data_IF_521015081959
#
_entry.id   IF_521015081959
#
_cell.length_a   1.000
_cell.length_b   1.000
_cell.length_c   1.000
_cell.angle_alpha   90.00
_cell.angle_beta   90.00
_cell.angle_gamma   90.00
#
_symmetry.space_group_name_H-M   'P 1'
#
loop_
_entity.id
_entity.type
_entity.pdbx_description
1 polymer ?
#
# COMPACT_ATOMS: atom_id res chain seq x y z
N UNK A 1 -2.39 14.50 -9.61
CA UNK A 1 -3.27 14.35 -8.47
C UNK A 1 -2.24 13.19 -6.92
N UNK A 2 -3.15 14.13 -5.73
CA UNK A 2 -2.21 13.47 -4.65
C UNK A 2 -3.86 12.98 -3.71
N UNK A 3 -3.93 11.66 -3.29
CA UNK A 3 -4.68 11.89 -2.73
C UNK A 3 -4.16 11.43 -1.29
N UNK A 4 -4.84 12.13 -0.28
CA UNK A 4 -4.38 12.31 1.00
C UNK A 4 -5.48 11.19 2.48
N UNK A 5 -4.79 10.67 3.37
CA UNK A 5 -5.46 9.63 4.40
C UNK A 5 -5.10 10.00 5.31
N UNK A 6 -6.26 10.34 6.67
CA UNK A 6 -6.09 10.32 7.82
C UNK A 6 -6.42 9.04 8.66
N UNK A 7 -5.70 8.62 9.37
CA UNK A 7 -5.92 6.80 9.80
C UNK A 7 -5.81 7.25 11.47
N UNK A 8 -6.96 6.85 11.91
CA UNK A 8 -6.70 6.48 13.17
C UNK A 8 -6.74 4.65 13.54
N UNK A 9 -5.28 4.76 14.13
CA UNK A 9 -4.25 3.68 14.32
C UNK A 9 -3.44 3.54 15.32
N UNK A 10 -3.83 4.53 16.47
CA UNK A 10 -2.62 4.40 17.44
C UNK A 10 -1.00 4.96 17.66
N UNK A 11 0.01 4.95 18.28
CA UNK A 11 0.80 5.56 18.20
C UNK A 11 1.57 4.68 16.77
N UNK A 12 2.41 5.38 16.17
CA UNK A 12 3.05 4.55 15.54
C UNK A 12 4.76 4.94 15.23
N UNK A 13 5.22 3.84 15.29
CA UNK A 13 6.82 4.48 15.15
C UNK A 13 7.08 4.30 13.70
N UNK A 14 7.93 4.98 13.34
CA UNK A 14 8.94 4.96 11.90
C UNK A 14 8.95 3.42 11.55
N UNK A 15 9.85 3.20 12.66
CA UNK A 15 9.75 1.69 12.36
C UNK A 15 9.21 0.49 12.13
N UNK A 16 8.08 0.69 13.01
CA UNK A 16 6.75 0.04 12.84
C UNK A 16 6.58 0.09 11.70
N UNK A 17 6.21 1.32 10.96
CA UNK A 17 5.86 1.97 9.30
C UNK A 17 6.66 1.30 8.42
N UNK A 18 7.96 1.27 8.65
CA UNK A 18 9.08 0.63 8.17
C UNK A 18 8.84 -1.21 7.39
N UNK A 19 8.81 -1.62 9.08
CA UNK A 19 7.95 -3.13 9.45
C UNK A 19 6.89 -3.16 8.19
N UNK A 20 5.93 -2.65 8.06
CA UNK A 20 4.47 -2.69 7.76
C UNK A 20 4.57 -2.58 6.36
N UNK A 21 5.39 -1.49 5.39
CA UNK A 21 5.55 -1.90 4.63
C UNK A 21 6.30 -2.58 3.54
N UNK A 22 7.55 -2.85 4.26
CA UNK A 22 8.19 -4.45 4.06
C UNK A 22 7.42 -5.78 4.37
N UNK A 23 5.88 -5.76 4.81
CA UNK A 23 5.47 -6.80 4.92
C UNK A 23 4.27 -6.75 3.63
N UNK A 24 4.01 -5.74 2.82
CA UNK A 24 3.11 -5.12 1.56
C UNK A 24 3.14 -6.04 0.59
N UNK A 25 4.69 -6.66 0.37
CA UNK A 25 4.55 -7.32 -0.82
C UNK A 25 4.01 -8.52 -0.70
N UNK A 26 2.87 -8.49 -1.66
CA UNK A 26 1.64 -9.76 -1.86
C UNK A 26 1.11 -10.25 -3.33
N UNK A 27 1.00 -10.87 -3.89
CA UNK A 27 0.18 -11.53 -4.56
C UNK A 27 -1.39 -11.76 -4.40
N UNK A 28 -2.56 -11.60 -4.76
CA UNK A 28 -3.54 -11.94 -4.41
C UNK A 28 -4.69 -12.03 -5.85
N UNK A 29 -5.03 -13.33 -5.53
CA UNK A 29 -5.82 -13.73 -7.00
C UNK A 29 -7.42 -12.33 -6.10
N UNK A 30 -8.60 -11.53 -7.27
CA UNK A 30 -8.98 -10.65 -7.50
C UNK A 30 -9.48 -10.66 -7.98
N UNK A 31 -11.00 -9.82 -8.45
CA UNK A 31 -11.67 -9.51 -9.81
C UNK A 31 -10.66 -8.71 -9.72
N UNK A 32 -11.23 -8.56 -11.26
CA UNK A 32 -10.42 -6.74 -12.03
C UNK A 32 -11.42 -6.52 -13.41
N UNK A 33 -11.45 -5.21 -12.93
CA UNK A 33 -12.89 -4.57 -13.41
C UNK A 33 -11.54 -4.29 -15.02
N UNK A 34 -12.49 -4.66 -15.94
CA UNK A 34 -11.73 -4.50 -17.92
C UNK A 34 -13.20 -3.70 -18.71
N UNK A 35 -12.76 -3.64 -19.90
CA UNK A 35 -13.82 -2.84 -20.80
C UNK A 35 -14.87 -3.56 -21.19
N UNK A 36 -14.88 -4.84 -20.70
CA UNK A 36 -15.41 -5.96 -21.08
C UNK A 36 -16.32 -6.79 -20.07
N UNK A 37 -16.33 -6.20 -18.42
CA UNK A 37 -16.55 -6.60 -17.30
C UNK A 37 -15.72 -6.94 -16.49
N UNK A 38 -16.17 -7.97 -15.19
CA UNK A 38 -15.24 -8.28 -14.27
C UNK A 38 -14.64 -9.86 -14.66
N UNK A 39 -13.41 -10.00 -14.26
CA UNK A 39 -12.74 -11.05 -14.85
C UNK A 39 -12.00 -11.60 -13.62
N UNK A 40 -11.50 -12.92 -13.24
CA UNK A 40 -10.53 -13.33 -12.56
C UNK A 40 -9.08 -12.48 -13.01
N UNK A 41 -8.31 -12.41 -11.84
CA UNK A 41 -6.89 -11.52 -12.17
C UNK A 41 -6.06 -11.72 -10.33
N UNK A 42 -5.14 -11.16 -10.96
CA UNK A 42 -4.28 -11.50 -9.72
C UNK A 42 -3.54 -9.88 -9.33
N UNK A 43 -3.76 -9.71 -8.57
CA UNK A 43 -3.25 -8.19 -7.93
C UNK A 43 -2.06 -8.51 -7.28
N UNK A 44 -0.65 -7.89 -8.04
CA UNK A 44 0.32 -7.90 -7.26
C UNK A 44 0.57 -6.60 -6.54
N UNK A 45 1.14 -6.08 -5.38
CA UNK A 45 1.71 -5.25 -4.47
C UNK A 45 3.09 -5.72 -4.37
N UNK A 46 3.79 -4.80 -4.99
CA UNK A 46 5.43 -4.73 -4.61
C UNK A 46 5.78 -3.23 -3.45
N UNK A 47 6.87 -3.32 -2.91
CA UNK A 47 7.65 -2.31 -2.73
C UNK A 47 8.54 -2.03 -3.30
N UNK A 48 8.84 -0.83 -4.00
CA UNK A 48 10.17 -0.97 -4.46
C UNK A 48 11.06 -0.37 -3.68
N UNK A 49 11.09 0.41 -3.49
CA UNK A 49 11.95 1.60 -2.47
C UNK A 49 11.49 1.74 -0.76
N UNK A 50 11.86 1.73 -0.07
CA UNK A 50 11.53 2.59 1.44
C UNK A 50 12.72 3.24 1.54
N UNK A 51 12.20 4.50 1.99
CA UNK A 51 13.53 5.64 2.44
C UNK A 51 12.72 6.89 3.65
N UNK A 52 13.87 6.43 5.00
CA UNK A 52 13.27 6.76 6.33
C UNK A 52 13.72 7.84 6.27
N UNK A 53 13.16 9.13 6.88
CA UNK A 53 13.29 10.72 6.72
C UNK A 53 13.50 11.18 8.33
N UNK A 54 13.67 11.85 8.97
CA UNK A 54 13.39 12.54 10.51
C UNK A 54 12.22 12.20 10.88
N UNK A 55 11.37 12.39 10.57
CA UNK A 55 9.61 12.70 10.42
C UNK A 55 8.53 11.82 9.94
N UNK A 56 9.14 11.05 8.84
CA UNK A 56 8.39 10.37 7.70
C UNK A 56 8.78 9.09 7.01
N UNK A 57 8.15 8.64 6.40
CA UNK A 57 8.70 7.67 5.78
C UNK A 57 8.31 8.31 4.03
N UNK A 58 9.08 7.71 3.35
CA UNK A 58 8.78 7.92 1.51
C UNK A 58 8.88 6.23 1.04
N UNK A 59 7.82 5.50 0.43
CA UNK A 59 8.11 4.53 0.12
C UNK A 59 7.40 4.49 -1.76
N UNK A 60 8.12 3.73 -2.63
CA UNK A 60 7.83 3.40 -3.84
C UNK A 60 6.95 2.17 -3.71
N UNK A 61 5.56 2.17 -4.54
CA UNK A 61 4.89 1.23 -4.73
C UNK A 61 4.22 1.04 -5.78
N UNK A 62 4.39 -0.07 -6.26
CA UNK A 62 4.14 -0.86 -7.65
C UNK A 62 2.88 -1.77 -7.62
N UNK A 63 1.74 -1.41 -7.97
CA UNK A 63 0.46 -2.04 -8.26
C UNK A 63 0.40 -2.57 -9.47
N UNK A 64 0.10 -4.01 -9.40
CA UNK A 64 0.14 -4.49 -10.97
C UNK A 64 -1.17 -5.47 -10.86
N UNK A 65 -2.13 -5.46 -11.90
CA UNK A 65 -3.10 -6.43 -12.45
C UNK A 65 -2.37 -6.87 -13.36
N UNK A 66 -3.15 -8.13 -13.64
CA UNK A 66 -3.10 -9.20 -14.43
C UNK A 66 -4.02 -10.11 -14.58
N UNK A 67 -4.47 -10.05 -16.02
CA UNK A 67 -6.31 -11.09 -16.39
C UNK A 67 -5.49 -11.87 -17.53
N UNK A 68 -6.99 -13.04 -17.03
CA UNK A 68 -6.37 -14.04 -18.08
C UNK A 68 -5.74 -14.84 -18.63
N UNK A 69 -4.72 -15.15 -18.05
CA UNK A 69 -3.50 -15.87 -18.16
C UNK A 69 -1.84 -15.33 -18.30
N UNK A 70 -2.15 -13.66 -18.40
CA UNK A 70 -1.17 -12.82 -18.79
C UNK A 70 -1.85 -11.80 -19.73
N UNK A 71 -2.71 -11.90 -20.60
CA UNK A 71 -3.17 -11.24 -21.67
C UNK A 71 -3.25 -9.96 -21.54
N UNK A 72 -3.84 -9.34 -20.42
CA UNK A 72 -3.51 -8.38 -20.02
C UNK A 72 -2.83 -7.95 -18.62
N UNK A 73 -2.11 -6.84 -19.01
CA UNK A 73 -1.30 -6.29 -17.45
C UNK A 73 -1.51 -4.70 -17.10
N UNK A 74 -1.69 -4.49 -15.92
CA UNK A 74 -1.69 -2.64 -15.79
C UNK A 74 -0.69 -3.02 -14.92
N UNK A 75 0.05 -1.70 -14.86
CA UNK A 75 0.91 -1.46 -13.38
C UNK A 75 0.98 0.46 -13.67
N UNK A 76 0.58 0.63 -12.22
CA UNK A 76 1.35 2.03 -11.72
C UNK A 76 1.93 1.79 -10.60
N UNK A 77 2.62 3.14 -10.41
CA UNK A 77 3.70 3.15 -9.69
C UNK A 77 3.47 4.35 -8.63
N UNK A 78 3.08 4.42 -7.59
CA UNK A 78 2.92 5.17 -6.60
C UNK A 78 4.03 5.50 -5.43
N UNK A 79 4.13 6.54 -4.83
CA UNK A 79 5.05 7.21 -4.11
C UNK A 79 3.76 7.50 -3.12
N UNK A 80 4.18 7.03 -1.71
CA UNK A 80 3.63 6.92 -0.31
C UNK A 80 4.17 7.82 0.27
N UNK A 81 3.94 8.98 1.45
CA UNK A 81 4.12 8.99 2.16
C UNK A 81 4.13 9.50 3.72
N UNK A 82 4.49 8.32 4.66
CA UNK A 82 3.81 8.60 5.48
C UNK A 82 4.15 9.20 6.81
N UNK A 83 2.94 9.83 7.40
CA UNK A 83 4.30 11.09 8.51
C UNK A 83 2.94 10.42 9.86
N UNK A 84 3.86 10.00 10.66
CA UNK A 84 3.17 9.62 12.33
C UNK A 84 2.79 11.19 13.03
N UNK A 85 1.80 10.97 13.33
CA UNK A 85 0.93 12.49 14.31
C UNK A 85 0.36 12.10 15.44
N UNK A 86 1.15 11.54 16.80
CA UNK A 86 0.33 11.53 17.81
C UNK A 86 -0.41 10.07 17.70
N UNK A 87 -1.67 9.96 17.34
CA UNK A 87 -2.70 8.54 17.33
C UNK A 87 -3.25 8.65 15.66
N UNK A 88 -2.45 9.52 14.63
CA UNK A 88 -3.40 9.51 13.67
C UNK A 88 -1.95 9.25 12.58
N UNK A 89 -2.00 8.46 11.83
CA UNK A 89 -1.33 8.31 10.46
C UNK A 89 -1.65 9.26 9.47
N UNK A 90 -1.00 10.34 9.07
CA UNK A 90 -1.54 10.61 7.34
C UNK A 90 -0.85 9.81 6.85
N UNK A 91 -1.22 9.60 5.35
CA UNK A 91 -1.00 9.15 4.33
C UNK A 91 -1.25 9.81 2.98
N UNK A 92 -0.01 10.51 2.31
CA UNK A 92 -0.27 11.02 1.37
C UNK A 92 0.57 9.66 -0.33
N UNK A 93 -0.67 9.91 -0.73
CA UNK A 93 -0.57 8.84 -1.96
C UNK A 93 -0.74 9.77 -3.25
N UNK A 94 0.54 9.79 -4.24
CA UNK A 94 1.03 9.89 -5.28
C UNK A 94 1.29 9.16 -6.25
N UNK A 95 0.70 9.34 -7.60
CA UNK A 95 0.92 8.03 -8.66
C UNK A 95 1.53 8.90 -9.44
N UNK A 96 2.94 8.08 -9.53
CA UNK A 96 3.88 8.59 -10.04
C UNK A 96 4.78 8.31 -11.53
N UNK A 97 3.69 7.47 -11.94
CA UNK A 97 3.86 6.52 -13.36
C UNK A 97 2.73 5.25 -13.04
N UNK A 98 2.35 5.26 -14.48
CA UNK A 98 1.14 4.29 -15.24
C UNK A 98 0.18 5.13 -15.33
N UNK A 99 -0.69 4.13 -16.40
CA UNK A 99 -2.20 5.07 -16.63
C UNK A 99 -3.77 5.21 -16.03
N UNK A 100 -3.12 4.80 -14.38
CA UNK A 100 -4.18 4.74 -13.65
C UNK A 100 -5.63 4.42 -13.50
N UNK A 101 -5.25 2.65 -13.73
CA UNK A 101 -5.64 1.26 -13.85
C UNK A 101 -6.05 0.41 -12.74
N UNK A 102 -5.13 1.12 -11.72
CA UNK A 102 -4.66 0.41 -10.60
C UNK A 102 -5.51 1.16 -9.70
N UNK A 103 -5.47 0.35 -8.20
CA UNK A 103 -6.28 1.40 -7.13
C UNK A 103 -5.78 1.43 -6.02
N UNK A 104 -5.35 2.73 -5.97
CA UNK A 104 -3.99 3.29 -4.65
C UNK A 104 -5.11 3.18 -3.24
N UNK A 105 -6.51 2.92 -3.25
CA UNK A 105 -7.29 3.03 -1.60
C UNK A 105 -6.96 1.30 -1.34
N UNK A 106 -6.52 0.45 -2.28
CA UNK A 106 -5.90 -0.82 -2.14
C UNK A 106 -4.78 -0.87 -1.15
N UNK A 107 -4.01 0.14 -1.81
CA UNK A 107 -2.52 -0.41 -1.03
C UNK A 107 -2.50 0.47 0.57
N UNK A 108 -3.19 1.42 0.99
CA UNK A 108 -3.60 2.15 2.16
C UNK A 108 -4.55 0.84 2.93
N UNK A 109 -5.68 0.81 2.68
CA UNK A 109 -6.07 -0.59 3.03
C UNK A 109 -5.27 -1.76 3.63
N UNK A 110 -4.23 -2.36 2.90
CA UNK A 110 -3.37 -3.60 3.09
C UNK A 110 -2.47 -2.72 4.19
N UNK A 111 -1.55 -1.61 3.91
CA UNK A 111 -0.73 -0.91 4.77
C UNK A 111 -1.56 -0.95 6.50
N UNK A 112 -2.65 -0.53 6.70
CA UNK A 112 -3.66 -0.47 7.94
C UNK A 112 -3.56 -1.74 8.66
N UNK A 113 -4.12 -2.67 7.81
CA UNK A 113 -4.24 -4.36 8.21
C UNK A 113 -2.53 -4.51 8.47
N UNK A 114 -1.50 -4.27 7.81
CA UNK A 114 -0.56 -4.22 8.10
C UNK A 114 0.47 -4.34 9.56
N UNK A 115 0.24 -2.85 9.65
CA UNK A 115 -0.05 -2.05 11.16
C UNK A 115 -0.64 -2.68 12.48
N UNK A 116 -1.36 -3.03 12.05
CA UNK A 116 -2.38 -3.34 12.64
C UNK A 116 -2.03 -4.64 13.66
N UNK A 117 -1.63 -5.43 12.52
CA UNK A 117 -1.46 -7.09 12.73
C UNK A 117 0.16 -6.62 13.47
N UNK A 118 1.22 -6.01 12.88
CA UNK A 118 2.58 -5.74 14.15
C UNK A 118 1.94 -5.37 15.10
N UNK A 119 1.34 -4.12 15.26
CA UNK A 119 0.87 -3.45 16.76
C UNK A 119 0.43 -4.60 17.66
N UNK A 120 -0.70 -5.60 17.47
CA UNK A 120 -0.91 -6.59 17.86
C UNK A 120 0.13 -7.76 18.42
N UNK A 121 1.23 -7.82 17.58
CA UNK A 121 1.88 -8.36 17.50
C UNK A 121 2.82 -7.92 18.84
N UNK A 122 3.03 -6.78 18.87
CA UNK A 122 4.40 -6.36 19.80
C UNK A 122 3.47 -6.16 21.28
N UNK A 123 1.97 -5.87 21.80
CA UNK A 123 1.16 -6.03 22.18
C UNK A 123 1.37 -7.24 23.32
N UNK A 124 1.13 -8.61 22.45
CA UNK A 124 1.26 -9.68 23.01
C UNK A 124 2.74 -10.27 23.21
N UNK A 125 3.86 -9.66 23.10
CA UNK A 125 5.38 -10.03 23.67
C UNK A 125 5.50 -9.16 25.34
N UNK A 126 4.94 -8.91 25.88
CA UNK A 126 4.87 -8.52 27.29
C UNK A 126 4.76 -9.46 28.20
#
# INVERSE_FOLDING_TARGET
>A
MVRRYAISIGPCTLRLLTKALESLNMEVESPVEVSTGVVDGVKTIRVELVKSRKSCIEALVRVSYRVGGGSKCWSDLYLLTLSPEGNVLKVDVRRISGVGRTDPDSIVDSLVRAITLLQAREEFRV
#
